data_IF_247355505886
#
_entry.id   IF_247355505886
#
_cell.length_a   1.000
_cell.length_b   1.000
_cell.length_c   1.000
_cell.angle_alpha   90.00
_cell.angle_beta   90.00
_cell.angle_gamma   90.00
#
_symmetry.space_group_name_H-M   'P 1'
#
loop_
_entity.id
_entity.type
_entity.pdbx_description
1 polymer ?
#
# COMPACT_ATOMS: atom_id res chain seq x y z
N UNK A 1 -1.28 -8.68 5.78
CA UNK A 1 -2.03 -9.68 5.98
C UNK A 1 -1.36 -10.84 6.56
N UNK A 2 -0.21 -10.89 6.59
CA UNK A 2 0.56 -12.06 7.44
C UNK A 2 0.94 -13.09 6.22
N UNK A 3 0.65 -12.84 4.95
CA UNK A 3 1.60 -13.93 4.21
C UNK A 3 3.23 -13.65 3.84
N UNK A 4 3.71 -14.96 3.76
CA UNK A 4 4.99 -15.36 4.16
C UNK A 4 5.21 -14.07 2.89
N UNK A 5 5.27 -13.70 1.97
CA UNK A 5 5.87 -12.93 1.16
C UNK A 5 4.96 -11.60 0.59
N UNK A 6 5.19 -10.45 1.38
CA UNK A 6 4.22 -9.05 1.24
C UNK A 6 4.91 -8.36 0.61
N UNK A 7 5.29 -8.96 -1.33
CA UNK A 7 5.80 -7.69 -2.01
C UNK A 7 4.79 -6.49 -2.22
N UNK A 8 5.59 -5.79 -2.84
CA UNK A 8 4.84 -4.40 -3.37
C UNK A 8 3.61 -4.68 -4.07
N UNK A 9 3.68 -5.67 -4.96
CA UNK A 9 2.66 -6.13 -6.25
C UNK A 9 1.45 -6.59 -5.28
N UNK A 10 2.17 -7.45 -4.08
CA UNK A 10 0.83 -8.21 -3.03
C UNK A 10 -0.02 -7.02 -2.52
N UNK A 11 0.80 -5.76 -1.67
CA UNK A 11 0.49 -4.95 -0.63
C UNK A 11 -0.53 -4.05 -1.64
N UNK A 12 -0.27 -3.49 -2.92
CA UNK A 12 -1.43 -2.72 -3.94
C UNK A 12 -2.27 -3.67 -4.46
N UNK A 13 -1.74 -4.40 -5.26
CA UNK A 13 -3.11 -5.68 -6.07
C UNK A 13 -3.87 -6.36 -5.44
N UNK A 14 -3.28 -7.23 -4.37
CA UNK A 14 -4.24 -8.15 -3.90
C UNK A 14 -4.28 -8.29 -2.16
N UNK A 15 -3.55 -7.90 -1.23
CA UNK A 15 -3.50 -7.74 -0.39
C UNK A 15 -4.88 -7.53 0.49
N UNK A 16 -5.50 -8.65 1.31
CA UNK A 16 -6.94 -8.52 2.04
C UNK A 16 -7.19 -7.23 2.86
N UNK A 17 -5.71 -7.21 3.57
CA UNK A 17 -5.73 -5.89 4.85
C UNK A 17 -6.36 -4.57 3.95
N UNK A 18 -6.00 -4.64 3.06
CA UNK A 18 -5.67 -3.45 2.72
C UNK A 18 -7.14 -2.95 1.18
N UNK A 19 -8.10 -3.57 1.16
CA UNK A 19 -8.95 -4.24 0.05
C UNK A 19 -10.03 -2.83 0.22
N UNK A 20 -10.28 -2.05 1.10
CA UNK A 20 -11.14 -1.04 1.17
C UNK A 20 -10.65 0.35 0.79
N UNK A 21 -9.45 0.12 1.49
CA UNK A 21 -8.62 1.34 0.98
C UNK A 21 -7.84 1.58 -0.66
N UNK A 22 -7.94 0.47 -1.27
CA UNK A 22 -7.85 0.17 -2.66
C UNK A 22 -8.13 0.90 -3.66
N UNK A 23 -9.53 1.21 -3.85
CA UNK A 23 -9.92 2.16 -4.52
C UNK A 23 -9.88 3.14 -4.72
N UNK A 24 -9.03 3.87 -3.99
CA UNK A 24 -8.15 4.56 -4.03
C UNK A 24 -6.94 4.60 -5.13
N UNK A 25 -6.40 3.87 -5.34
CA UNK A 25 -5.12 3.00 -6.39
C UNK A 25 -6.19 3.03 -7.76
N UNK A 26 -7.30 2.56 -8.00
CA UNK A 26 -7.90 2.28 -8.69
C UNK A 26 -8.52 4.01 -9.60
N UNK A 27 -8.44 4.64 -9.13
CA UNK A 27 -8.49 6.35 -9.78
C UNK A 27 -7.36 6.34 -10.59
N UNK A 28 -6.11 5.61 -10.67
CA UNK A 28 -4.78 5.45 -11.33
C UNK A 28 -4.48 4.42 -11.99
N UNK A 29 -5.14 3.62 -11.83
CA UNK A 29 -5.05 2.22 -12.50
C UNK A 29 -6.13 1.62 -12.02
N UNK A 30 -7.18 1.34 -13.05
CA UNK A 30 -8.37 0.16 -12.74
C UNK A 30 -7.77 -0.96 -12.54
N UNK A 31 -6.85 -1.74 -13.15
CA UNK A 31 -6.47 -3.14 -13.16
C UNK A 31 -5.15 -3.21 -11.86
N UNK A 32 -5.10 -1.74 -11.53
CA UNK A 32 -4.27 -1.84 -10.22
C UNK A 32 -2.61 -2.33 -10.77
N UNK A 33 -1.89 -2.00 -12.05
CA UNK A 33 -0.83 -2.63 -12.54
C UNK A 33 0.17 -1.35 -12.11
N UNK A 34 0.98 -2.27 -11.50
CA UNK A 34 2.00 -1.65 -10.06
C UNK A 34 2.79 -0.43 -11.00
N UNK A 35 3.31 -1.29 -12.48
CA UNK A 35 4.04 0.05 -13.26
C UNK A 35 3.29 1.06 -13.39
N UNK A 36 2.03 1.09 -13.69
CA UNK A 36 1.25 2.86 -13.66
C UNK A 36 1.11 3.44 -12.34
N UNK A 37 0.84 2.66 -10.95
CA UNK A 37 0.72 3.08 -10.11
C UNK A 37 2.02 3.68 -9.81
N UNK A 38 2.98 3.02 -10.18
CA UNK A 38 4.53 4.07 -9.77
C UNK A 38 5.36 4.59 -10.70
N UNK A 39 4.72 4.28 -11.98
CA UNK A 39 5.36 5.19 -13.64
C UNK A 39 4.98 6.40 -13.14
N UNK A 40 3.54 6.88 -13.22
CA UNK A 40 2.81 7.65 -13.29
C UNK A 40 2.84 8.60 -12.69
N UNK A 41 2.32 9.99 -12.92
CA UNK A 41 2.27 11.30 -11.58
C UNK A 41 0.88 11.02 -10.78
N UNK A 42 -0.05 10.13 -11.53
CA UNK A 42 -1.35 10.27 -10.89
C UNK A 42 -1.58 9.20 -10.15
N UNK A 43 -0.61 7.87 -10.50
CA UNK A 43 -0.71 7.09 -10.07
C UNK A 43 0.44 7.10 -8.60
N UNK A 44 1.73 7.98 -8.29
CA UNK A 44 2.36 7.98 -7.47
C UNK A 44 1.16 9.00 -6.47
N UNK A 45 0.40 9.92 -7.02
CA UNK A 45 -0.94 10.91 -6.06
C UNK A 45 -1.74 10.04 -5.23
N UNK A 46 -1.91 8.94 -6.41
CA UNK A 46 -2.81 7.92 -5.35
C UNK A 46 -1.86 6.91 -4.37
N UNK A 47 -0.85 6.63 -4.84
CA UNK A 47 -0.30 5.73 -3.69
C UNK A 47 -0.03 6.78 -2.33
N UNK A 48 0.49 7.62 -2.54
CA UNK A 48 0.59 9.12 -1.78
C UNK A 48 -0.68 8.95 -0.68
N UNK A 49 -1.54 8.60 -1.34
CA UNK A 49 -3.18 8.68 -0.72
C UNK A 49 -3.45 7.62 -0.03
N UNK A 50 -3.06 6.48 -0.53
CA UNK A 50 -3.52 5.27 0.77
C UNK A 50 -2.59 4.88 1.02
N UNK A 51 -1.01 5.47 1.38
CA UNK A 51 -0.19 5.26 2.18
C UNK A 51 -0.82 6.17 3.11
N UNK A 52 -0.91 7.10 2.92
CA UNK A 52 -1.81 7.83 4.34
C UNK A 52 -2.96 7.52 5.09
N UNK A 53 -3.91 6.81 4.21
CA UNK A 53 -5.17 6.18 4.72
C UNK A 53 -4.42 5.00 5.56
N UNK A 54 -3.36 4.21 5.02
CA UNK A 54 -3.43 2.44 5.48
C UNK A 54 -2.27 2.50 6.72
N UNK A 55 -1.54 3.36 6.73
CA UNK A 55 -0.23 2.97 7.45
C UNK A 55 0.70 2.00 7.04
N UNK A 56 -0.07 1.36 6.18
CA UNK A 56 0.87 -0.19 5.33
C UNK A 56 2.52 0.42 5.74
N UNK A 57 3.27 1.09 5.67
CA UNK A 57 4.68 1.11 5.89
C UNK A 57 5.04 2.28 7.15
N UNK A 58 3.93 2.04 8.31
CA UNK A 58 4.96 3.20 9.36
C UNK A 58 5.64 2.16 9.75
N UNK A 59 6.50 2.33 10.35
CA UNK A 59 7.73 1.91 11.08
C UNK A 59 7.60 1.82 12.67
N UNK A 60 7.07 0.70 13.12
CA UNK A 60 6.74 0.81 14.77
C UNK A 60 8.07 0.85 15.49
N UNK A 61 7.91 1.95 15.97
CA UNK A 61 9.36 2.09 16.79
C UNK A 61 9.32 0.79 17.92
N UNK A 62 10.67 0.14 17.52
CA UNK A 62 10.83 -0.81 18.68
C UNK A 62 10.53 -0.94 20.27
N UNK A 63 9.91 -1.77 20.95
CA UNK A 63 9.54 -1.65 22.13
C UNK A 63 10.66 -0.85 22.96
N UNK A 64 9.93 -0.17 23.83
CA UNK A 64 10.79 0.57 24.76
C UNK A 64 11.42 -0.93 25.62
N UNK A 65 13.02 -0.97 26.18
CA UNK A 65 12.90 -2.38 26.76
C UNK A 65 12.67 -1.45 28.56
N UNK A 66 12.26 -2.95 28.99
CA UNK A 66 11.40 -2.95 30.70
C UNK A 66 13.01 -2.29 31.59
N UNK A 67 12.90 -1.24 31.78
CA UNK A 67 13.42 -0.61 33.01
C UNK A 67 14.29 -1.51 34.28
#
# INVERSE_FOLDING_TARGET
>A
CGELLQSRDHILATCPTYADQRQVLKTASEDLVTSDILGTKEGIEALIQFLRTTNAFKKHRPPTPPE
#
